data_IF_440192913092
#
_entry.id   IF_440192913092
#
_cell.length_a   1.000
_cell.length_b   1.000
_cell.length_c   1.000
_cell.angle_alpha   90.00
_cell.angle_beta   90.00
_cell.angle_gamma   90.00
#
_symmetry.space_group_name_H-M   'P 1'
#
loop_
_entity.id
_entity.type
_entity.pdbx_description
1 polymer ?
#
# COMPACT_ATOMS: atom_id res chain seq x y z
N UNK A 1 -5.06 -37.85 6.77
CA UNK A 1 -3.93 -37.87 7.40
C UNK A 1 -4.59 -36.17 7.96
N UNK A 2 -4.75 -35.41 8.51
CA UNK A 2 -4.78 -34.02 8.30
C UNK A 2 -3.20 -33.12 8.57
N UNK A 3 -3.71 -32.24 7.36
CA UNK A 3 -2.20 -31.38 7.61
C UNK A 3 -1.98 -30.51 9.06
N UNK A 4 -1.81 -30.67 9.87
CA UNK A 4 -1.66 -29.81 11.22
C UNK A 4 -0.33 -29.85 11.70
N UNK A 5 0.60 -29.96 11.09
CA UNK A 5 2.13 -29.92 11.63
C UNK A 5 2.89 -29.38 10.81
N UNK A 6 2.48 -28.25 10.37
CA UNK A 6 3.62 -26.83 9.95
C UNK A 6 4.25 -26.27 11.37
N UNK A 7 5.12 -25.72 11.51
CA UNK A 7 5.65 -25.06 13.15
C UNK A 7 4.77 -24.13 12.67
N UNK A 8 4.59 -23.38 13.21
CA UNK A 8 4.18 -22.13 14.17
C UNK A 8 4.95 -21.15 13.30
N UNK A 9 5.88 -20.56 12.31
CA UNK A 9 6.28 -19.45 12.47
C UNK A 9 6.08 -18.49 13.57
N UNK A 10 6.94 -17.96 14.02
CA UNK A 10 6.54 -16.64 15.38
C UNK A 10 6.27 -15.68 14.89
N UNK A 11 5.75 -15.20 13.87
CA UNK A 11 5.40 -14.18 13.23
C UNK A 11 3.78 -13.86 13.62
N UNK A 12 3.05 -14.81 13.90
CA UNK A 12 1.77 -15.22 14.44
C UNK A 12 1.48 -15.22 15.97
N UNK A 13 1.98 -14.03 16.57
CA UNK A 13 1.65 -13.82 18.26
C UNK A 13 0.40 -12.66 18.32
N UNK A 14 -0.75 -13.06 17.63
CA UNK A 14 -1.74 -12.17 17.42
C UNK A 14 -2.87 -12.74 17.29
N UNK A 15 -2.99 -14.52 17.34
CA UNK A 15 -4.54 -15.19 17.18
C UNK A 15 -4.44 -15.18 15.87
N UNK A 16 -4.53 -14.61 14.95
CA UNK A 16 -5.44 -14.42 13.72
C UNK A 16 -5.23 -15.64 12.52
N UNK A 17 -6.14 -15.82 12.33
CA UNK A 17 -6.67 -16.91 11.35
C UNK A 17 -5.37 -17.28 10.04
N UNK A 18 -4.58 -18.04 9.99
CA UNK A 18 -3.44 -18.49 9.05
C UNK A 18 -4.01 -17.21 7.41
N UNK A 19 -4.84 -17.58 6.81
CA UNK A 19 -5.15 -16.80 5.38
C UNK A 19 -5.21 -14.95 5.83
N UNK A 20 -5.49 -14.74 6.98
CA UNK A 20 -5.75 -13.45 7.27
C UNK A 20 -4.29 -12.56 7.73
N UNK A 21 -3.20 -13.56 8.49
CA UNK A 21 -2.20 -13.22 8.62
C UNK A 21 -1.06 -13.36 7.52
N UNK A 22 -1.55 -14.08 6.19
CA UNK A 22 -0.67 -13.98 5.14
C UNK A 22 -0.48 -13.04 4.16
N UNK A 23 -2.61 -12.40 4.63
CA UNK A 23 -3.23 -11.15 3.56
C UNK A 23 -1.87 -9.65 3.98
N UNK A 24 -2.34 -9.94 5.55
CA UNK A 24 -1.79 -8.78 6.46
C UNK A 24 -0.18 -8.51 6.32
N UNK A 25 0.75 -9.70 6.29
CA UNK A 25 1.83 -9.77 5.78
C UNK A 25 2.23 -9.05 4.54
N UNK A 26 1.36 -9.87 3.18
CA UNK A 26 1.77 -9.45 1.98
C UNK A 26 1.11 -7.82 2.05
N UNK A 27 0.29 -7.23 2.53
CA UNK A 27 0.05 -6.13 2.55
C UNK A 27 1.18 -4.67 3.03
N UNK A 28 2.03 -5.28 4.20
CA UNK A 28 2.75 -4.55 4.78
C UNK A 28 4.35 -4.61 4.10
N UNK A 29 4.35 -6.02 3.54
CA UNK A 29 5.53 -5.90 2.43
C UNK A 29 5.84 -5.29 1.56
N UNK A 30 4.29 -5.09 0.86
CA UNK A 30 4.14 -4.95 -0.56
C UNK A 30 4.49 -3.22 -0.47
N UNK A 31 3.85 -2.91 0.79
CA UNK A 31 4.03 -1.16 1.31
C UNK A 31 4.92 -0.72 1.60
N UNK A 32 5.97 -1.73 2.73
CA UNK A 32 7.14 -1.29 2.48
C UNK A 32 8.21 -1.04 1.10
N UNK A 33 8.16 -2.02 0.19
CA UNK A 33 8.69 -2.35 -0.92
C UNK A 33 8.33 -0.86 -1.61
N UNK A 34 7.03 -0.56 -1.51
CA UNK A 34 6.78 0.40 -2.17
C UNK A 34 7.51 1.82 -1.84
N UNK A 35 7.74 2.19 -0.44
CA UNK A 35 7.76 3.17 0.03
C UNK A 35 9.84 3.40 -0.26
N UNK A 36 10.26 1.71 -0.24
CA UNK A 36 11.91 1.37 -0.60
C UNK A 36 11.93 2.37 -1.92
N UNK A 37 11.12 2.10 -2.90
CA UNK A 37 11.33 2.19 -4.25
C UNK A 37 11.26 3.57 -4.55
N UNK A 38 10.74 4.56 -3.48
CA UNK A 38 10.49 5.63 -3.93
C UNK A 38 11.79 6.78 -2.69
N UNK A 39 11.79 6.08 -1.48
CA UNK A 39 12.86 6.40 -0.78
C UNK A 39 14.14 6.46 -0.95
N UNK A 40 14.58 5.17 -1.60
CA UNK A 40 16.03 4.47 -1.90
C UNK A 40 16.47 5.97 -3.63
N UNK A 41 15.45 6.08 -4.21
CA UNK A 41 16.00 6.80 -5.24
C UNK A 41 15.88 8.28 -5.33
N UNK A 42 14.73 8.73 -4.44
CA UNK A 42 15.27 10.10 -3.72
C UNK A 42 16.60 10.81 -3.20
N UNK A 43 16.79 9.44 -1.67
CA UNK A 43 18.13 9.67 -1.51
C UNK A 43 19.33 9.87 -1.85
N UNK A 44 19.33 8.85 -3.00
CA UNK A 44 20.41 8.72 -3.92
C UNK A 44 20.43 9.77 -4.86
N UNK A 45 19.28 10.41 -5.52
CA UNK A 45 19.58 11.56 -5.99
C UNK A 45 19.92 12.59 -5.15
N UNK A 46 19.39 12.68 -4.25
CA UNK A 46 19.39 14.16 -3.18
C UNK A 46 21.23 13.99 -2.46
N UNK A 47 21.75 12.51 -3.04
CA UNK A 47 23.41 12.71 -2.30
C UNK A 47 24.31 12.77 -3.43
N UNK A 48 23.82 12.51 -5.19
CA UNK A 48 24.75 11.97 -5.99
C UNK A 48 24.70 13.15 -6.80
N UNK A 49 23.30 13.09 -6.95
CA UNK A 49 22.68 14.49 -8.58
C UNK A 49 22.72 16.22 -7.72
N UNK A 50 23.65 16.26 -6.72
CA UNK A 50 23.91 17.60 -6.79
C UNK A 50 22.20 18.24 -5.85
N UNK A 51 21.60 17.16 -5.08
CA UNK A 51 20.65 17.85 -4.32
C UNK A 51 19.02 18.17 -5.34
N UNK A 52 19.19 17.32 -6.54
CA UNK A 52 17.93 17.90 -7.19
C UNK A 52 17.86 15.96 -7.29
N UNK A 53 16.10 15.79 -6.89
CA UNK A 53 15.24 15.13 -6.83
C UNK A 53 14.32 14.61 -7.39
N UNK A 54 14.00 15.67 -8.62
CA UNK A 54 13.04 15.80 -9.19
C UNK A 54 13.56 16.38 -10.96
N UNK A 55 13.34 15.88 -12.17
CA UNK A 55 14.22 15.88 -13.16
C UNK A 55 12.99 17.83 -13.45
N UNK A 56 14.56 18.71 -14.09
CA UNK A 56 14.03 20.32 -13.71
C UNK A 56 15.06 20.66 -15.18
N UNK A 57 14.56 21.05 -15.88
CA UNK A 57 15.07 21.87 -16.71
C UNK A 57 15.94 23.49 -16.56
N UNK A 58 16.11 23.74 -14.60
CA UNK A 58 16.31 25.20 -14.20
C UNK A 58 17.40 24.34 -13.69
N UNK A 59 18.99 25.35 -13.45
CA UNK A 59 19.97 25.25 -13.09
C UNK A 59 20.15 24.67 -11.16
N UNK A 60 18.78 24.05 -10.99
CA UNK A 60 18.28 23.80 -9.35
C UNK A 60 19.52 22.71 -8.92
N UNK A 61 20.55 22.96 -8.80
CA UNK A 61 21.57 22.36 -7.99
C UNK A 61 22.22 23.04 -6.62
N UNK A 62 22.07 22.07 -5.33
CA UNK A 62 22.58 22.88 -3.98
C UNK A 62 24.26 22.65 -4.50
N UNK A 63 24.78 21.89 -5.09
CA UNK A 63 26.24 22.01 -5.76
C UNK A 63 26.28 20.81 -6.71
N UNK A 64 27.46 20.42 -7.10
CA UNK A 64 27.60 19.62 -8.21
C UNK A 64 27.61 18.21 -8.21
N UNK A 65 27.01 18.11 -9.65
CA UNK A 65 26.57 16.14 -9.61
C UNK A 65 27.58 15.52 -9.77
N UNK A 66 27.68 14.30 -8.45
CA UNK A 66 28.96 13.37 -8.50
C UNK A 66 28.84 12.29 -9.72
N UNK A 67 27.28 12.30 -10.22
CA UNK A 67 27.07 11.40 -11.27
C UNK A 67 25.92 11.53 -11.98
N UNK A 68 25.86 11.11 -13.24
CA UNK A 68 25.31 11.38 -14.32
C UNK A 68 23.72 11.20 -13.60
N UNK A 69 22.88 12.08 -14.44
CA UNK A 69 20.92 11.83 -14.20
C UNK A 69 20.65 11.07 -14.90
N UNK A 70 19.74 9.76 -14.44
CA UNK A 70 19.34 10.26 -13.21
C UNK A 70 20.34 8.88 -12.41
N UNK A 71 20.76 8.69 -11.15
CA UNK A 71 21.28 7.61 -10.36
C UNK A 71 20.84 6.13 -9.94
N UNK A 72 20.21 6.10 -9.65
CA UNK A 72 18.40 5.18 -9.99
C UNK A 72 17.95 5.38 -10.75
N UNK A 73 16.91 4.58 -11.24
CA UNK A 73 15.20 5.21 -11.52
C UNK A 73 14.88 3.68 -11.60
N UNK A 74 13.69 3.54 -11.15
CA UNK A 74 12.56 2.36 -11.09
C UNK A 74 11.86 2.84 -11.98
N UNK A 75 11.25 1.55 -12.40
CA UNK A 75 10.01 1.28 -13.49
C UNK A 75 9.26 1.83 -12.99
N UNK A 76 7.78 2.80 -12.89
CA UNK A 76 6.82 3.33 -12.41
C UNK A 76 5.77 2.09 -12.82
N UNK A 77 5.72 1.09 -13.41
CA UNK A 77 5.04 -0.37 -13.86
C UNK A 77 5.12 -0.77 -12.67
N UNK A 78 6.35 -0.90 -11.87
CA UNK A 78 6.72 -2.02 -10.63
C UNK A 78 6.41 -1.17 -9.49
N UNK A 79 6.41 0.10 -9.14
CA UNK A 79 5.58 0.67 -8.23
C UNK A 79 4.53 0.32 -7.95
N UNK A 80 3.52 0.46 -9.03
CA UNK A 80 1.90 0.54 -9.51
C UNK A 80 1.91 -0.94 -8.89
N UNK A 81 2.40 -1.78 -9.61
CA UNK A 81 1.95 -3.57 -9.23
C UNK A 81 1.96 -3.66 -7.83
N UNK A 82 3.29 -2.75 -7.04
CA UNK A 82 3.73 -3.48 -5.22
C UNK A 82 2.10 -2.47 -4.79
N UNK A 83 2.06 -1.28 -4.75
CA UNK A 83 1.26 -0.57 -4.94
C UNK A 83 -0.20 -1.26 -5.02
N UNK A 84 -0.73 -1.90 -6.24
CA UNK A 84 -1.65 -2.39 -6.15
C UNK A 84 -2.12 -3.64 -5.21
N UNK A 85 -1.17 -4.39 -5.32
CA UNK A 85 -1.05 -5.52 -4.69
C UNK A 85 -0.98 -5.14 -2.90
N UNK A 86 -0.84 -4.45 -2.51
CA UNK A 86 -0.39 -3.79 -1.00
C UNK A 86 -2.21 -3.50 -0.63
N UNK A 87 -2.88 -2.84 -1.74
CA UNK A 87 -4.11 -2.34 -1.54
C UNK A 87 -5.10 -3.04 -2.07
N UNK A 88 -4.61 -4.27 -2.51
CA UNK A 88 -5.38 -5.50 -2.88
C UNK A 88 -5.67 -6.64 -1.75
N UNK A 89 -4.50 -6.59 -1.18
CA UNK A 89 -3.85 -7.74 0.43
C UNK A 89 -4.96 -6.95 1.23
N UNK A 90 -4.79 -5.74 1.21
CA UNK A 90 -5.28 -4.76 2.57
C UNK A 90 -6.94 -5.19 2.74
N UNK A 91 -7.25 -4.42 1.33
CA UNK A 91 -8.63 -4.84 1.37
C UNK A 91 -9.59 -5.97 1.89
N UNK A 92 -8.73 -7.23 0.89
CA UNK A 92 -9.13 -8.68 1.02
C UNK A 92 -8.72 -8.81 2.52
N UNK A 93 -7.94 -8.21 3.69
CA UNK A 93 -7.92 -8.61 4.80
C UNK A 93 -8.97 -7.38 5.56
N UNK A 94 -9.67 -6.76 5.61
CA UNK A 94 -10.32 -6.02 5.93
C UNK A 94 -11.57 -6.30 5.78
N UNK A 95 -12.25 -6.71 4.39
CA UNK A 95 -13.59 -7.62 4.19
C UNK A 95 -13.38 -8.60 4.62
N UNK A 96 -12.17 -9.70 5.06
CA UNK A 96 -12.45 -11.04 5.45
C UNK A 96 -12.47 -11.16 7.06
N UNK A 97 -11.67 -9.68 7.53
CA UNK A 97 -11.26 -9.92 9.07
C UNK A 97 -12.51 -9.34 9.60
N UNK A 98 -12.90 -10.70 10.97
CA UNK A 98 -13.84 -9.97 12.25
C UNK A 98 -13.16 -8.44 13.47
N UNK A 99 -13.69 -8.42 14.31
CA UNK A 99 -13.10 -8.18 15.48
C UNK A 99 -11.55 -8.18 15.83
N UNK A 100 -11.15 -9.29 15.16
CA UNK A 100 -9.64 -9.52 15.56
C UNK A 100 -8.66 -8.38 15.27
N UNK A 101 -8.67 -7.69 13.55
CA UNK A 101 -8.29 -7.11 12.73
C UNK A 101 -8.46 -5.46 13.29
N UNK A 102 -9.62 -4.48 14.33
CA UNK A 102 -9.78 -3.82 14.75
C UNK A 102 -8.31 -2.73 15.30
N UNK A 103 -7.37 -3.10 15.80
CA UNK A 103 -6.52 -2.67 15.79
C UNK A 103 -5.66 -1.66 14.60
N UNK A 104 -5.74 -2.61 13.50
CA UNK A 104 -4.78 -2.86 12.52
C UNK A 104 -5.72 -1.75 11.36
N UNK A 105 -7.02 -1.56 12.15
CA UNK A 105 -7.48 -0.86 10.02
C UNK A 105 -7.10 0.34 9.90
N UNK A 106 -7.15 1.57 10.48
CA UNK A 106 -6.39 2.68 10.75
C UNK A 106 -4.45 2.63 9.76
N UNK A 107 -3.79 1.66 10.60
CA UNK A 107 -2.81 1.50 9.93
C UNK A 107 -2.98 0.74 8.31
N UNK A 108 -3.75 -0.62 7.82
CA UNK A 108 -4.42 -0.99 6.72
C UNK A 108 -4.61 0.05 5.60
N UNK A 109 -5.89 0.97 6.28
CA UNK A 109 -6.11 1.93 5.58
C UNK A 109 -4.95 2.87 4.83
N UNK A 110 -3.95 3.84 6.17
CA UNK A 110 -3.34 4.95 5.64
C UNK A 110 -2.03 4.56 5.01
N UNK A 111 -1.49 3.35 5.04
CA UNK A 111 -0.47 3.13 4.72
C UNK A 111 -0.08 2.50 3.38
N UNK A 112 -1.38 1.46 3.10
CA UNK A 112 -1.43 1.17 1.78
C UNK A 112 -1.84 2.01 0.76
N UNK A 113 -2.80 3.64 1.44
CA UNK A 113 -3.09 4.30 0.96
C UNK A 113 -1.73 5.21 0.39
N UNK A 114 -0.88 5.48 1.06
CA UNK A 114 0.14 6.01 0.66
C UNK A 114 1.29 5.83 -0.64
N UNK A 115 1.14 3.98 -0.09
CA UNK A 115 1.48 3.03 -1.16
C UNK A 115 1.00 3.54 -2.48
N UNK A 116 -0.31 3.59 -2.22
CA UNK A 116 -1.31 3.59 -4.05
C UNK A 116 -0.64 5.20 -4.44
N UNK A 117 -0.64 5.91 -3.68
CA UNK A 117 -0.38 7.96 -4.32
C UNK A 117 1.24 8.08 -4.20
N UNK A 118 1.84 7.27 -3.70
CA UNK A 118 3.70 7.49 -4.47
C UNK A 118 4.05 7.52 -5.78
N UNK A 119 3.57 6.42 -6.39
CA UNK A 119 3.69 6.29 -7.95
C UNK A 119 3.65 8.20 -8.51
N UNK A 120 2.32 8.79 -8.17
CA UNK A 120 2.65 10.15 -8.28
C UNK A 120 4.09 10.94 -8.02
N UNK A 121 4.54 10.39 -6.84
CA UNK A 121 6.03 11.57 -6.83
C UNK A 121 6.63 10.61 -7.95
N UNK A 122 6.96 9.49 -7.98
CA UNK A 122 7.94 8.82 -8.93
C UNK A 122 7.70 9.19 -10.45
N UNK A 123 6.58 9.09 -10.87
CA UNK A 123 6.56 10.33 -12.26
C UNK A 123 6.60 11.58 -12.43
N UNK A 124 6.78 12.14 -11.17
CA UNK A 124 6.96 13.78 -11.16
C UNK A 124 8.58 13.43 -11.32
N UNK A 125 9.17 12.43 -10.66
CA UNK A 125 10.64 12.37 -10.92
C UNK A 125 11.56 12.18 -11.96
N UNK A 126 10.84 11.36 -13.06
CA UNK A 126 11.64 10.57 -14.32
C UNK A 126 11.33 11.71 -15.45
N UNK A 127 11.29 13.06 -15.75
CA UNK A 127 10.84 13.80 -16.70
C UNK A 127 9.36 13.04 -17.28
N UNK A 128 9.26 12.19 -17.47
CA UNK A 128 7.81 12.11 -17.97
C UNK A 128 6.38 12.37 -16.86
N UNK A 129 5.99 13.45 -16.84
CA UNK A 129 5.49 14.15 -15.80
C UNK A 129 4.32 13.80 -15.66
N UNK A 130 3.84 12.92 -16.73
CA UNK A 130 2.34 12.50 -17.42
C UNK A 130 2.12 10.89 -16.22
N UNK A 131 3.06 10.49 -15.75
CA UNK A 131 3.40 8.89 -15.95
C UNK A 131 2.06 8.07 -16.09
N UNK A 132 2.14 8.63 -17.94
CA UNK A 132 1.77 7.87 -18.76
C UNK A 132 2.37 6.18 -19.21
N UNK A 133 1.25 4.83 -19.02
CA UNK A 133 1.10 4.21 -19.05
C UNK A 133 0.75 4.43 -21.02
N UNK A 134 1.56 3.81 -21.88
CA UNK A 134 1.09 3.71 -23.27
C UNK A 134 0.67 2.33 -23.62
N UNK A 135 -0.68 2.41 -23.92
CA UNK A 135 -1.24 1.20 -24.48
C UNK A 135 -0.43 0.20 -25.65
N UNK A 136 -0.20 -1.43 -25.56
CA UNK A 136 0.66 -1.27 -27.03
C UNK A 136 -0.30 -1.29 -28.05
N UNK A 137 0.26 -1.09 -28.60
CA UNK A 137 -0.40 -0.91 -30.45
C UNK A 137 -0.25 0.24 -31.00
N UNK A 138 0.14 0.05 -32.44
CA UNK A 138 0.14 1.24 -33.45
C UNK A 138 -0.60 2.33 -33.04
N UNK A 139 -1.61 2.57 -32.61
CA UNK A 139 -2.60 3.62 -31.37
C UNK A 139 -2.59 3.15 -30.32
N UNK A 140 -1.61 2.96 -30.01
CA UNK A 140 -1.71 3.63 -28.40
C UNK A 140 -1.82 4.76 -27.83
N UNK A 141 -2.99 5.05 -26.52
CA UNK A 141 -3.33 6.10 -25.93
C UNK A 141 -2.78 6.31 -24.66
N UNK A 142 -2.49 7.35 -24.41
CA UNK A 142 -2.16 7.37 -22.94
C UNK A 142 -2.73 7.60 -21.98
N UNK A 143 -2.58 6.23 -20.72
CA UNK A 143 -3.64 6.15 -19.37
C UNK A 143 -2.72 6.83 -18.57
N UNK A 144 -2.70 7.65 -18.11
CA UNK A 144 -2.61 8.15 -16.67
C UNK A 144 -2.74 6.96 -15.28
N UNK A 145 -1.41 6.95 -14.32
CA UNK A 145 -1.50 5.82 -13.40
C UNK A 145 -2.59 6.45 -12.16
N UNK A 146 -2.47 7.37 -12.24
CA UNK A 146 -3.78 7.40 -11.21
C UNK A 146 -5.65 7.25 -11.36
N UNK A 147 -5.27 7.07 -13.28
CA UNK A 147 -6.91 6.58 -13.75
C UNK A 147 -6.54 4.51 -13.13
N UNK A 148 -5.66 4.05 -13.08
CA UNK A 148 -5.31 3.03 -12.99
C UNK A 148 -5.49 2.90 -11.19
N UNK A 149 -4.56 3.56 -10.54
CA UNK A 149 -4.62 3.80 -8.75
C UNK A 149 -5.88 3.70 -8.43
N UNK A 150 -6.74 5.05 -8.85
CA UNK A 150 -8.03 5.58 -8.50
C UNK A 150 -9.01 4.82 -7.62
N UNK A 151 -9.61 3.44 -8.93
CA UNK A 151 -10.37 2.72 -8.48
C UNK A 151 -10.23 1.60 -7.21
N UNK A 152 -8.71 1.50 -7.10
CA UNK A 152 -8.36 0.62 -6.32
C UNK A 152 -8.48 0.99 -4.64
N UNK A 153 -8.11 2.78 -4.67
CA UNK A 153 -8.32 3.34 -3.46
C UNK A 153 -9.83 3.79 -3.17
N UNK A 154 -10.76 3.60 -3.89
CA UNK A 154 -12.18 3.96 -4.15
C UNK A 154 -12.25 2.16 -3.42
N UNK A 155 -11.94 1.49 -3.90
CA UNK A 155 -12.54 -0.31 -3.01
C UNK A 155 -11.72 -0.39 -1.81
N UNK A 156 -10.32 0.07 -1.61
CA UNK A 156 -9.92 0.23 -0.18
C UNK A 156 -10.63 0.88 1.01
N UNK A 157 -11.18 2.17 0.29
CA UNK A 157 -11.98 3.59 1.35
C UNK A 157 -13.39 2.48 1.83
N UNK A 158 -13.99 1.83 0.49
CA UNK A 158 -14.96 0.96 0.64
C UNK A 158 -15.24 -0.25 1.61
N UNK A 159 -14.00 -0.65 1.08
CA UNK A 159 -13.76 -2.05 2.41
C UNK A 159 -13.53 -1.61 4.04
N UNK A 160 -12.57 -0.96 4.28
CA UNK A 160 -12.19 0.43 5.38
C UNK A 160 -13.80 0.74 6.20
N UNK A 161 -14.61 1.30 5.29
CA UNK A 161 -15.73 1.65 6.14
C UNK A 161 -16.90 0.16 5.98
N UNK A 162 -16.55 -0.44 5.36
CA UNK A 162 -17.37 -1.88 5.42
C UNK A 162 -17.00 -2.46 6.79
N UNK A 163 -15.92 -2.43 6.75
CA UNK A 163 -15.25 -3.37 8.00
C UNK A 163 -15.40 -2.42 9.33
N UNK A 164 -15.89 -1.28 9.40
CA UNK A 164 -15.81 -0.41 10.49
C UNK A 164 -16.90 -0.45 11.08
N UNK A 165 -18.17 -0.67 10.07
CA UNK A 165 -19.18 -0.70 10.48
C UNK A 165 -19.54 -2.04 10.95
N UNK A 166 -18.90 -3.04 10.07
CA UNK A 166 -19.66 -4.50 10.87
C UNK A 166 -19.03 -4.68 11.95
N UNK A 167 -17.67 -3.72 12.61
CA UNK A 167 -16.74 -4.11 13.84
C UNK A 167 -18.10 -3.33 14.90
N UNK A 168 -18.83 -2.10 14.36
CA UNK A 168 -19.17 -0.85 15.56
C UNK A 168 -20.37 -2.13 15.77
N UNK A 169 -21.13 -2.87 14.78
CA UNK A 169 -22.47 -3.98 14.72
C UNK A 169 -21.94 -4.91 15.53
N UNK A 170 -20.81 -5.88 15.70
CA UNK A 170 -20.84 -7.09 16.46
C UNK A 170 -20.18 -6.54 18.14
N UNK A 171 -19.68 -5.27 17.84
CA UNK A 171 -19.11 -4.94 19.43
C UNK A 171 -20.76 -4.61 19.92
N UNK A 172 -21.53 -3.69 19.30
CA UNK A 172 -22.79 -4.15 20.19
C UNK A 172 -24.04 -4.76 20.19
N UNK A 173 -23.60 -5.85 19.27
CA UNK A 173 -24.22 -7.42 19.87
C UNK A 173 -23.75 -8.13 21.14
N UNK A 174 -22.00 -8.03 20.78
CA UNK A 174 -21.66 -8.83 21.98
C UNK A 174 -21.82 -7.62 23.40
N UNK A 175 -22.05 -6.45 23.35
CA UNK A 175 -22.48 -5.60 24.63
C UNK A 175 -23.65 -6.30 25.11
N UNK A 176 -24.90 -5.87 24.15
CA UNK A 176 -26.34 -6.63 24.03
C UNK A 176 -26.53 -8.07 24.61
N UNK A 177 -25.26 -8.97 24.02
CA UNK A 177 -25.75 -10.36 25.18
C UNK A 177 -24.93 -10.59 26.62
N UNK A 178 -23.81 -9.36 26.64
CA UNK A 178 -23.35 -9.25 28.24
C UNK A 178 -24.31 -8.75 29.14
N UNK A 179 -24.92 -7.99 28.63
CA UNK A 179 -26.07 -7.32 29.29
C UNK A 179 -27.73 -8.08 29.79
N UNK A 180 -27.85 -8.92 28.70
CA UNK A 180 -28.75 -10.27 29.05
C UNK A 180 -28.21 -11.07 29.49
N UNK A 181 -26.76 -11.41 29.57
CA UNK A 181 -26.51 -12.27 30.78
C UNK A 181 -26.59 -12.17 32.25
N UNK A 182 -25.94 -11.18 32.39
CA UNK A 182 -25.95 -9.69 33.53
C UNK A 182 -27.77 -9.98 34.07
N UNK A 183 -28.36 -9.52 33.45
CA UNK A 183 -30.12 -9.48 34.05
C UNK A 183 -30.30 -11.21 34.20
N UNK A 184 -29.94 -11.98 33.52
CA UNK A 184 -30.19 -13.01 34.22
C UNK A 184 -29.43 -13.90 35.13
N UNK A 185 -28.61 -13.58 35.69
CA UNK A 185 -28.06 -13.74 37.18
C UNK A 185 -28.57 -12.87 38.51
#
# INVERSE_FOLDING_TARGET
MPFSTLPNFGLNRSGLPLRLGVLRLIAVIATLATFAQWILPVIARGVFNGGRIYYSNAPSSLYDSLLPWPVLSIPAWLTITTGLLAIGCASAYLLLGGLEISSDISFMFFATSLAGVFPIFIAAFEKDTTGVIWTPGPDGYPIGWHWVVAPFLVVLLASTIIAAVRMRRLRAERRRRRAERVAAR
#
